data_IF_132920380604
#
_entry.id   IF_132920380604
#
_cell.length_a   1.000
_cell.length_b   1.000
_cell.length_c   1.000
_cell.angle_alpha   90.00
_cell.angle_beta   90.00
_cell.angle_gamma   90.00
#
_symmetry.space_group_name_H-M   'P 1'
#
loop_
_entity.id
_entity.type
_entity.pdbx_description
1 polymer ?
#
# COMPACT_ATOMS: atom_id res chain seq x y z
N UNK A 1 67.14 -18.18 64.50
CA UNK A 1 66.58 -19.20 63.45
C UNK A 1 65.29 -18.26 63.33
N UNK A 2 65.56 -18.85 61.79
CA UNK A 2 64.46 -17.81 60.72
C UNK A 2 62.84 -17.62 61.15
N UNK A 3 62.37 -16.51 60.99
CA UNK A 3 62.06 -15.90 59.56
C UNK A 3 61.69 -14.62 59.71
N UNK A 4 61.81 -13.90 59.08
CA UNK A 4 61.72 -12.77 58.02
C UNK A 4 60.26 -11.89 57.44
N UNK A 5 60.48 -11.18 57.77
CA UNK A 5 60.05 -9.58 57.25
C UNK A 5 58.71 -9.61 56.26
N UNK A 6 58.26 -8.24 56.39
CA UNK A 6 56.96 -7.55 55.50
C UNK A 6 55.69 -7.65 55.19
N UNK A 7 55.06 -6.18 56.05
CA UNK A 7 53.69 -5.48 55.07
C UNK A 7 53.72 -5.82 54.28
N UNK A 8 52.22 -5.91 54.06
CA UNK A 8 51.93 -5.40 52.78
C UNK A 8 49.86 -4.71 53.48
N UNK A 9 49.54 -3.38 53.06
CA UNK A 9 48.42 -3.04 52.96
C UNK A 9 47.06 -3.36 51.99
N UNK A 10 46.48 -3.90 52.81
CA UNK A 10 45.34 -4.82 51.31
C UNK A 10 43.92 -4.67 52.09
N UNK A 11 42.99 -3.92 51.27
CA UNK A 11 41.49 -3.69 51.83
C UNK A 11 41.41 -2.33 52.74
N UNK A 12 40.80 -1.53 52.46
CA UNK A 12 39.20 -1.78 51.55
C UNK A 12 38.90 -0.55 50.54
N UNK A 13 39.22 0.03 49.49
CA UNK A 13 38.63 0.39 48.48
C UNK A 13 37.35 0.02 48.41
N UNK A 14 36.59 0.54 48.80
CA UNK A 14 35.36 0.00 48.93
C UNK A 14 34.48 1.88 48.77
N UNK A 15 34.71 2.88 47.84
CA UNK A 15 33.51 3.72 48.12
C UNK A 15 34.32 4.32 46.68
N UNK A 16 33.54 4.97 45.47
CA UNK A 16 33.78 5.49 44.53
C UNK A 16 33.46 4.22 43.01
N UNK A 17 32.26 3.77 43.25
CA UNK A 17 31.85 3.32 41.85
C UNK A 17 30.33 4.00 41.63
N UNK A 18 30.14 5.20 41.94
CA UNK A 18 29.40 6.19 41.31
C UNK A 18 29.18 6.27 39.85
N UNK A 19 28.34 5.59 38.91
CA UNK A 19 27.60 6.03 38.07
C UNK A 19 29.25 6.25 36.72
N UNK A 20 29.57 5.21 36.39
CA UNK A 20 29.96 5.49 34.62
C UNK A 20 28.73 4.53 34.09
N UNK A 21 27.61 5.62 33.87
CA UNK A 21 26.48 5.83 32.55
C UNK A 21 27.72 5.26 31.28
N UNK A 22 27.45 5.09 30.33
CA UNK A 22 28.29 4.73 29.69
C UNK A 22 28.45 5.86 29.10
N UNK A 23 29.47 6.77 28.73
CA UNK A 23 29.47 8.27 27.31
C UNK A 23 28.71 8.23 26.76
N UNK A 24 27.48 9.36 26.51
CA UNK A 24 26.66 9.85 25.68
C UNK A 24 26.67 8.62 24.62
N UNK A 25 25.53 7.65 24.94
CA UNK A 25 24.85 7.36 23.76
C UNK A 25 23.92 8.33 22.76
N UNK A 26 23.92 8.64 21.47
CA UNK A 26 23.60 9.27 20.17
C UNK A 26 21.84 8.28 20.42
N UNK A 27 21.05 9.35 20.21
CA UNK A 27 19.83 8.74 19.97
C UNK A 27 19.36 7.42 18.69
N UNK A 28 20.50 7.84 17.78
CA UNK A 28 20.75 6.91 17.29
C UNK A 28 21.20 5.36 17.89
N UNK A 29 22.12 5.46 18.78
CA UNK A 29 22.64 4.43 19.57
C UNK A 29 20.94 3.68 20.38
N UNK A 30 20.24 4.35 21.02
CA UNK A 30 19.33 3.92 21.74
C UNK A 30 18.68 3.85 20.67
N UNK A 31 18.11 4.27 19.97
CA UNK A 31 16.88 3.75 18.61
C UNK A 31 17.37 2.32 18.13
N UNK A 32 18.98 2.42 17.99
CA UNK A 32 19.29 1.10 17.59
C UNK A 32 19.31 -0.26 18.31
N UNK A 33 19.27 0.03 19.91
CA UNK A 33 18.97 -0.96 21.01
C UNK A 33 17.45 -2.09 20.79
N UNK A 34 17.14 -3.01 19.94
CA UNK A 34 15.98 -3.21 20.37
C UNK A 34 15.80 -3.93 18.56
N UNK A 35 16.35 -3.70 17.62
CA UNK A 35 16.31 -4.37 16.38
C UNK A 35 16.77 -5.78 15.86
N UNK A 36 16.47 -6.47 17.31
CA UNK A 36 16.74 -8.17 17.40
C UNK A 36 15.89 -8.78 18.16
N UNK A 37 14.79 -8.17 18.31
CA UNK A 37 13.69 -8.71 18.90
C UNK A 37 12.85 -9.85 18.26
N UNK A 38 12.91 -10.56 18.84
CA UNK A 38 12.06 -12.42 18.04
C UNK A 38 11.03 -11.81 18.74
N UNK A 39 9.65 -11.48 18.28
CA UNK A 39 8.36 -11.20 18.82
C UNK A 39 7.40 -12.32 18.64
N UNK A 40 6.37 -13.08 18.74
CA UNK A 40 5.47 -13.70 18.72
C UNK A 40 4.71 -13.66 19.39
N UNK A 41 3.73 -13.57 18.14
CA UNK A 41 2.03 -12.82 18.71
C UNK A 41 1.00 -14.28 18.54
N UNK A 42 0.67 -14.39 20.13
CA UNK A 42 -0.04 -15.84 20.00
C UNK A 42 -1.91 -15.34 19.22
N UNK A 43 -2.50 -15.85 18.04
CA UNK A 43 -3.64 -15.50 17.96
C UNK A 43 -4.83 -16.55 17.82
N UNK A 44 -5.44 -16.21 18.44
CA UNK A 44 -6.90 -17.78 18.43
C UNK A 44 -7.81 -17.54 17.71
N UNK A 45 -8.29 -19.18 17.13
CA UNK A 45 -8.75 -19.83 15.60
C UNK A 45 -10.13 -18.75 15.47
N UNK A 46 -11.13 -18.54 16.15
CA UNK A 46 -12.46 -18.41 16.45
C UNK A 46 -12.43 -16.65 15.57
N UNK A 47 -11.70 -16.21 15.62
CA UNK A 47 -11.83 -14.24 14.90
C UNK A 47 -10.22 -13.99 14.30
N UNK A 48 -9.66 -14.74 13.84
CA UNK A 48 -7.86 -14.42 13.94
C UNK A 48 -7.34 -12.84 13.80
N UNK A 49 -7.82 -11.85 13.58
CA UNK A 49 -7.39 -10.44 13.74
C UNK A 49 -8.33 -9.19 13.71
N UNK A 50 -9.57 -10.04 14.56
CA UNK A 50 -10.64 -8.65 15.30
C UNK A 50 -10.31 -7.41 15.92
N UNK A 51 -10.71 -6.68 15.43
CA UNK A 51 -10.46 -5.14 16.23
C UNK A 51 -11.59 -4.46 16.13
N UNK A 52 -12.16 -3.83 17.28
CA UNK A 52 -13.11 -2.65 17.25
C UNK A 52 -12.83 -1.52 17.15
N UNK A 53 -14.08 -1.25 16.35
CA UNK A 53 -13.79 0.39 15.61
C UNK A 53 -14.39 1.31 16.94
N UNK A 54 -14.21 2.78 17.20
CA UNK A 54 -15.12 3.51 17.60
C UNK A 54 -14.78 3.10 19.31
N UNK A 55 -13.91 2.27 20.06
CA UNK A 55 -14.21 2.40 21.48
C UNK A 55 -13.59 3.53 22.66
N UNK A 56 -12.54 4.26 21.99
CA UNK A 56 -11.98 5.38 22.78
C UNK A 56 -11.24 6.31 21.27
N UNK A 57 -11.68 7.64 21.43
CA UNK A 57 -10.94 8.56 20.84
C UNK A 57 -9.62 8.10 20.90
N UNK A 58 -8.88 7.83 22.33
CA UNK A 58 -7.61 7.60 22.41
C UNK A 58 -6.82 5.97 21.84
N UNK A 59 -7.83 5.33 21.64
CA UNK A 59 -7.62 3.83 20.99
C UNK A 59 -7.18 3.98 19.61
N UNK A 60 -6.58 2.88 19.08
CA UNK A 60 -6.81 2.34 17.64
C UNK A 60 -7.27 3.09 16.76
N UNK A 61 -7.57 3.41 15.75
CA UNK A 61 -8.52 3.90 14.84
C UNK A 61 -8.43 3.29 13.49
N UNK A 62 -9.60 2.49 13.12
CA UNK A 62 -9.30 1.46 12.08
C UNK A 62 -8.98 2.85 10.58
N UNK A 63 -8.22 1.56 9.39
CA UNK A 63 -7.90 2.55 8.15
C UNK A 63 -9.00 3.10 7.54
N UNK A 64 -9.94 2.43 7.30
CA UNK A 64 -11.16 3.20 6.40
C UNK A 64 -12.08 3.55 7.40
N UNK A 65 -12.18 3.57 8.14
CA UNK A 65 -13.20 3.81 9.30
C UNK A 65 -13.82 5.43 9.14
N UNK A 66 -12.99 6.61 8.81
CA UNK A 66 -13.25 7.74 8.48
C UNK A 66 -14.48 7.72 7.54
N UNK A 67 -13.44 7.25 6.52
CA UNK A 67 -14.10 7.47 4.93
C UNK A 67 -15.27 6.13 4.61
N UNK A 68 -15.29 5.12 5.10
CA UNK A 68 -16.54 3.60 4.66
C UNK A 68 -17.55 4.56 5.69
N UNK A 69 -17.32 5.05 6.98
CA UNK A 69 -18.46 5.50 7.31
C UNK A 69 -18.97 7.28 6.68
N UNK A 70 -18.05 7.83 6.47
CA UNK A 70 -19.09 9.17 5.36
C UNK A 70 -19.75 8.96 4.01
N UNK A 71 -18.44 7.20 3.46
CA UNK A 71 -19.43 6.50 2.26
C UNK A 71 -21.08 6.57 2.54
N UNK A 72 -21.74 6.21 3.79
CA UNK A 72 -23.22 6.14 3.96
C UNK A 72 -24.00 7.13 3.92
N UNK A 73 -24.74 6.60 2.71
CA UNK A 73 -25.05 8.01 2.11
C UNK A 73 -25.72 8.99 3.41
N UNK A 74 -26.11 10.45 3.20
CA UNK A 74 -27.11 10.96 4.63
C UNK A 74 -28.56 10.72 5.01
N UNK A 75 -29.17 10.47 5.67
CA UNK A 75 -30.46 10.02 5.79
C UNK A 75 -31.46 10.78 5.06
N UNK A 76 -31.05 12.31 4.45
CA UNK A 76 -31.82 13.32 4.27
C UNK A 76 -31.45 13.18 2.37
N UNK A 77 -30.33 12.79 2.00
CA UNK A 77 -29.68 12.21 0.54
C UNK A 77 -30.84 11.41 0.33
N UNK A 78 -31.22 11.53 -1.39
CA UNK A 78 -32.51 10.02 -1.70
C UNK A 78 -30.95 9.53 -3.38
N UNK A 79 -30.20 8.59 -2.53
CA UNK A 79 -29.46 7.69 -3.73
C UNK A 79 -30.36 7.16 -4.83
N UNK A 80 -30.14 7.58 -6.10
CA UNK A 80 -30.43 6.81 -7.40
C UNK A 80 -30.49 5.32 -7.36
N UNK A 81 -31.27 4.51 -8.24
CA UNK A 81 -31.26 3.32 -7.86
C UNK A 81 -29.54 2.43 -8.22
N UNK A 82 -28.80 3.42 -9.42
CA UNK A 82 -27.77 2.86 -9.82
C UNK A 82 -26.53 3.47 -8.78
N UNK A 83 -26.56 4.86 -7.72
CA UNK A 83 -25.52 4.73 -6.69
C UNK A 83 -25.73 3.63 -5.59
N UNK A 84 -27.02 3.42 -5.63
CA UNK A 84 -27.47 2.39 -4.21
C UNK A 84 -26.12 1.21 -4.85
N UNK A 85 -26.55 0.59 -6.05
CA UNK A 85 -25.84 -0.61 -6.78
C UNK A 85 -24.56 -0.05 -6.41
N UNK A 86 -23.86 0.66 -7.13
CA UNK A 86 -22.77 1.16 -6.78
C UNK A 86 -22.14 1.30 -5.48
N UNK A 87 -22.51 1.80 -4.89
CA UNK A 87 -22.05 1.85 -3.50
C UNK A 87 -22.08 0.55 -2.75
N UNK A 88 -23.27 -0.28 -2.94
CA UNK A 88 -23.18 -1.75 -2.40
C UNK A 88 -22.17 -2.22 -3.01
N UNK A 89 -21.66 -2.39 -4.32
CA UNK A 89 -20.48 -2.88 -4.92
C UNK A 89 -19.07 -2.64 -4.48
N UNK A 90 -19.17 -1.35 -4.01
CA UNK A 90 -18.18 -0.74 -3.24
C UNK A 90 -17.51 -1.23 -2.35
N UNK A 91 -18.59 -1.21 -1.34
CA UNK A 91 -18.74 -1.69 0.04
C UNK A 91 -17.89 -3.42 0.11
N UNK A 92 -18.63 -4.39 -1.19
CA UNK A 92 -18.34 -5.19 -1.49
C UNK A 92 -16.96 -5.62 -1.81
N UNK A 93 -16.57 -4.84 -2.83
CA UNK A 93 -15.09 -5.10 -3.22
C UNK A 93 -14.21 -4.91 -1.75
N UNK A 94 -14.13 -3.79 -0.77
CA UNK A 94 -13.46 -2.90 -0.33
C UNK A 94 -13.62 -3.99 1.09
N UNK A 95 -14.83 -4.76 1.48
CA UNK A 95 -14.73 -5.99 1.93
C UNK A 95 -14.10 -7.15 1.54
N UNK A 96 -14.13 -7.20 0.29
CA UNK A 96 -12.54 -8.74 -0.18
C UNK A 96 -11.41 -8.23 0.34
N UNK A 97 -10.84 -7.28 0.49
CA UNK A 97 -9.79 -7.18 1.15
C UNK A 97 -9.59 -6.78 2.56
N UNK A 98 -10.56 -5.87 3.22
CA UNK A 98 -10.30 -5.75 4.75
C UNK A 98 -11.71 -5.84 5.66
N UNK A 99 -12.36 -6.73 5.16
CA UNK A 99 -13.29 -7.90 5.89
C UNK A 99 -13.63 -6.47 7.26
N UNK A 100 -14.55 -5.62 6.99
CA UNK A 100 -15.22 -4.75 7.72
C UNK A 100 -16.73 -5.20 8.59
N UNK A 101 -16.96 -4.97 9.91
CA UNK A 101 -18.22 -5.30 10.07
C UNK A 101 -18.94 -4.23 10.61
N UNK A 102 -20.27 -3.56 9.68
CA UNK A 102 -21.06 -2.26 10.60
C UNK A 102 -21.97 -2.90 10.75
N UNK A 103 -22.92 -2.04 11.66
CA UNK A 103 -24.67 -2.09 12.06
C UNK A 103 -25.54 -1.43 11.16
N UNK A 104 -25.03 -1.27 9.70
CA UNK A 104 -25.92 -0.30 8.30
C UNK A 104 -26.02 0.90 8.55
N UNK A 105 -25.23 1.56 9.61
CA UNK A 105 -24.72 3.22 9.82
C UNK A 105 -23.42 3.14 9.86
N UNK A 106 -22.83 2.58 11.04
CA UNK A 106 -21.34 2.61 11.39
C UNK A 106 -20.09 1.15 11.25
N UNK A 107 -19.48 1.81 10.27
CA UNK A 107 -18.21 0.63 10.88
C UNK A 107 -18.30 0.01 12.49
N UNK A 108 -18.05 -1.17 13.07
CA UNK A 108 -18.29 -1.79 14.49
C UNK A 108 -16.93 -2.49 14.41
N UNK A 109 -16.16 -3.07 13.65
CA UNK A 109 -14.86 -3.74 13.94
C UNK A 109 -14.62 -3.97 12.32
N UNK A 110 -12.84 -4.49 12.28
CA UNK A 110 -12.58 -5.19 11.28
C UNK A 110 -11.94 -6.10 11.52
N UNK A 111 -11.96 -7.36 10.95
CA UNK A 111 -11.10 -9.07 11.03
C UNK A 111 -9.70 -9.10 9.81
N UNK A 112 -9.04 -7.93 9.18
CA UNK A 112 -8.31 -8.02 8.61
C UNK A 112 -6.63 -7.79 9.66
N UNK A 113 -5.64 -8.48 8.88
CA UNK A 113 -4.66 -8.52 9.42
C UNK A 113 -3.68 -7.04 9.51
N UNK A 114 -3.82 -6.18 8.92
CA UNK A 114 -3.37 -4.75 8.60
C UNK A 114 -3.55 -3.89 10.54
N UNK A 115 -5.09 -3.87 10.19
CA UNK A 115 -5.75 -3.15 11.30
C UNK A 115 -4.87 -4.00 12.99
N UNK A 116 -4.90 -5.21 13.11
CA UNK A 116 -5.12 -5.64 14.21
C UNK A 116 -3.26 -5.66 14.58
N UNK A 117 -2.27 -5.65 13.31
CA UNK A 117 -0.63 -5.66 13.08
C UNK A 117 -0.53 -4.10 13.68
N UNK A 118 -1.23 -3.14 13.30
CA UNK A 118 -1.07 -1.67 13.66
C UNK A 118 -1.58 -1.51 15.24
N UNK A 119 -2.61 -2.18 15.55
CA UNK A 119 -2.91 -2.00 16.75
C UNK A 119 -2.43 -2.83 18.33
N UNK A 120 -1.83 -4.11 17.71
CA UNK A 120 -0.88 -4.51 18.91
C UNK A 120 0.36 -3.80 18.60
N UNK A 121 1.06 -2.77 17.33
CA UNK A 121 2.34 -2.34 17.18
C UNK A 121 1.42 -0.98 18.42
N UNK A 122 0.39 -0.43 18.75
CA UNK A 122 0.12 0.26 19.59
C UNK A 122 -0.23 -0.29 20.90
N UNK A 123 -0.57 -1.44 21.33
CA UNK A 123 -0.86 -1.77 22.48
C UNK A 123 0.00 -2.51 23.29
N UNK A 124 0.84 -3.72 22.53
CA UNK A 124 1.74 -4.73 22.86
C UNK A 124 2.72 -3.94 23.41
N UNK A 125 2.85 -4.93 24.87
CA UNK A 125 4.31 -4.04 25.84
C UNK A 125 5.66 -4.41 24.86
N UNK A 126 5.88 -5.19 24.11
CA UNK A 126 7.24 -5.71 23.34
C UNK A 126 7.15 -4.38 22.55
N UNK A 127 6.65 -3.49 22.53
CA UNK A 127 6.67 -2.22 21.50
C UNK A 127 6.72 -1.30 22.25
N UNK A 128 6.17 -0.66 23.55
CA UNK A 128 6.17 0.09 24.69
C UNK A 128 7.40 0.75 24.40
N UNK A 129 8.92 0.45 24.67
CA UNK A 129 10.08 0.56 25.01
C UNK A 129 10.53 1.17 23.70
N UNK A 130 10.47 0.68 22.35
CA UNK A 130 10.45 1.53 21.64
C UNK A 130 9.92 2.49 21.11
N UNK A 131 8.67 3.19 21.00
CA UNK A 131 7.86 3.60 20.85
C UNK A 131 8.67 5.04 22.21
N UNK A 132 8.36 4.59 23.18
CA UNK A 132 9.08 5.80 24.02
C UNK A 132 10.41 6.33 24.17
N UNK A 133 10.94 5.39 23.21
CA UNK A 133 12.52 5.91 22.66
C UNK A 133 12.07 6.80 21.50
N UNK A 134 11.44 6.42 20.34
CA UNK A 134 10.95 7.41 19.44
C UNK A 134 10.67 8.74 20.35
N UNK A 135 9.68 8.30 21.04
CA UNK A 135 9.34 9.76 21.76
C UNK A 135 10.49 10.69 22.00
N UNK A 136 11.52 9.85 22.80
CA UNK A 136 12.46 10.62 23.45
C UNK A 136 13.38 11.49 22.51
N UNK A 137 13.25 10.75 21.02
CA UNK A 137 14.40 11.11 19.70
C UNK A 137 13.66 12.95 19.43
N UNK A 138 12.21 12.47 19.34
CA UNK A 138 11.49 13.99 19.34
C UNK A 138 11.63 14.80 20.36
N UNK A 139 12.10 14.19 21.04
CA UNK A 139 12.44 15.50 22.63
C UNK A 139 13.50 16.32 22.09
N UNK A 140 14.53 15.23 22.24
CA UNK A 140 16.15 15.49 22.24
C UNK A 140 16.77 15.94 20.89
N UNK A 141 15.67 15.91 19.66
CA UNK A 141 15.90 16.82 18.41
C UNK A 141 17.34 16.49 17.87
N UNK A 142 18.50 15.51 18.15
CA UNK A 142 19.57 15.81 17.56
C UNK A 142 20.18 14.44 16.48
N UNK A 143 19.45 13.78 16.51
CA UNK A 143 19.78 12.94 15.35
C UNK A 143 18.91 12.07 15.42
N UNK A 144 19.00 10.84 13.84
CA UNK A 144 17.75 10.21 13.62
C UNK A 144 18.01 9.14 14.63
N UNK A 145 16.60 8.11 14.66
CA UNK A 145 16.33 7.88 15.24
C UNK A 145 15.16 6.43 14.54
N UNK A 146 15.78 5.44 14.11
CA UNK A 146 15.44 4.10 13.35
C UNK A 146 15.38 3.17 13.96
N UNK A 147 13.89 2.59 14.31
CA UNK A 147 13.49 0.78 14.74
C UNK A 147 13.57 0.19 13.49
N UNK A 148 14.00 -1.09 12.83
CA UNK A 148 13.14 -2.11 12.24
C UNK A 148 12.99 -3.55 13.27
N UNK A 149 12.37 -3.83 13.00
CA UNK A 149 11.43 -5.36 13.36
C UNK A 149 11.39 -5.76 12.59
N UNK A 150 11.96 -7.27 11.66
CA UNK A 150 11.51 -8.24 10.89
C UNK A 150 11.36 -9.48 11.27
N UNK A 151 11.79 -9.74 12.83
CA UNK A 151 11.28 -11.11 13.46
C UNK A 151 10.26 -11.06 14.13
N UNK A 152 8.98 -10.92 13.68
CA UNK A 152 7.70 -10.92 14.31
C UNK A 152 6.72 -11.73 13.42
N UNK A 153 6.13 -12.85 14.64
CA UNK A 153 5.80 -13.96 13.89
C UNK A 153 4.09 -13.97 14.43
N UNK A 154 3.35 -14.59 13.88
CA UNK A 154 1.54 -14.41 14.33
C UNK A 154 1.70 -16.15 14.58
N UNK A 155 1.28 -16.56 15.53
CA UNK A 155 1.14 -17.81 15.56
C UNK A 155 -0.02 -18.37 15.82
N UNK A 156 -0.72 -19.60 15.58
CA UNK A 156 -2.01 -20.13 16.30
C UNK A 156 -2.17 -20.75 16.96
N UNK A 157 -2.38 -19.85 18.14
CA UNK A 157 -2.37 -20.48 19.50
C UNK A 157 -3.81 -21.59 19.94
N UNK A 158 -4.66 -22.03 19.19
CA UNK A 158 -5.55 -23.12 19.36
C UNK A 158 -5.07 -24.22 18.41
N UNK A 159 -3.85 -23.85 17.45
CA UNK A 159 -2.71 -25.32 17.00
C UNK A 159 -1.95 -26.09 18.18
N UNK A 160 -1.99 -27.36 17.91
CA UNK A 160 -1.33 -27.63 19.02
C UNK A 160 0.08 -27.92 18.81
N UNK A 161 0.49 -27.89 17.42
CA UNK A 161 1.96 -27.14 17.02
C UNK A 161 2.46 -26.29 16.95
N UNK A 162 1.63 -25.21 17.68
CA UNK A 162 1.83 -23.37 17.40
C UNK A 162 2.51 -23.41 16.12
N UNK A 163 1.74 -23.49 15.23
CA UNK A 163 2.05 -23.31 13.50
C UNK A 163 1.99 -21.91 13.27
N UNK A 164 3.27 -21.10 12.76
CA UNK A 164 3.39 -20.01 12.06
C UNK A 164 2.49 -19.88 11.04
N UNK A 165 1.97 -18.61 10.91
CA UNK A 165 0.08 -18.35 10.21
C UNK A 165 0.63 -16.94 9.80
N UNK A 166 1.35 -16.39 10.03
CA UNK A 166 1.93 -14.97 9.76
C UNK A 166 3.54 -14.44 10.01
N UNK A 167 3.38 -13.69 9.35
CA UNK A 167 4.80 -12.94 9.68
C UNK A 167 4.90 -11.13 9.54
N UNK A 168 5.62 -10.71 9.96
CA UNK A 168 5.55 -9.24 10.24
C UNK A 168 6.76 -8.48 10.35
N UNK A 169 6.84 -7.28 9.53
CA UNK A 169 8.13 -5.82 9.90
C UNK A 169 7.55 -5.11 10.09
N UNK A 170 8.30 -4.27 11.53
CA UNK A 170 7.46 -2.55 11.70
C UNK A 170 9.33 -1.86 11.27
N UNK A 171 9.10 -0.85 11.02
CA UNK A 171 9.64 0.03 11.10
C UNK A 171 9.03 1.51 11.81
N UNK A 172 9.54 1.74 12.46
CA UNK A 172 10.02 3.84 13.20
C UNK A 172 10.77 4.60 13.12
N UNK A 173 11.20 5.24 12.26
CA UNK A 173 11.41 6.15 12.09
C UNK A 173 11.32 7.62 12.40
N UNK A 174 12.56 8.22 13.08
CA UNK A 174 12.39 9.90 13.43
C UNK A 174 13.41 10.57 12.66
N UNK A 175 13.36 11.71 11.86
CA UNK A 175 14.24 12.69 11.38
C UNK A 175 14.18 14.05 11.80
N UNK A 176 15.71 14.59 12.06
CA UNK A 176 15.67 15.66 12.55
C UNK A 176 15.51 16.27 11.71
N UNK A 177 15.60 16.70 10.53
CA UNK A 177 15.47 17.61 9.26
C UNK A 177 14.19 17.69 9.03
N UNK A 178 13.01 16.69 8.93
CA UNK A 178 11.38 16.65 8.83
C UNK A 178 10.95 17.19 9.64
N UNK A 179 11.68 16.73 10.76
CA UNK A 179 10.56 16.65 12.54
C UNK A 179 9.59 15.63 12.31
N UNK A 180 9.33 15.11 11.27
CA UNK A 180 8.51 13.66 11.30
C UNK A 180 8.94 12.44 11.83
N UNK A 181 7.80 11.72 12.80
CA UNK A 181 7.74 10.12 12.94
C UNK A 181 7.25 9.56 11.80
N UNK A 182 7.65 8.25 11.17
CA UNK A 182 7.06 7.68 10.38
C UNK A 182 7.10 6.35 11.15
N UNK A 183 5.95 5.62 10.63
CA UNK A 183 5.75 3.67 11.43
C UNK A 183 5.24 3.61 9.75
N UNK A 184 5.68 2.21 9.40
CA UNK A 184 5.75 1.63 8.16
C UNK A 184 5.29 -0.40 8.93
N UNK A 185 4.08 -0.51 8.83
CA UNK A 185 3.85 -2.13 8.79
C UNK A 185 3.80 -2.93 7.40
N UNK A 186 4.38 -4.09 7.33
CA UNK A 186 4.33 -5.02 6.59
C UNK A 186 4.10 -6.34 7.22
N UNK A 187 2.62 -6.92 6.53
CA UNK A 187 2.56 -8.13 6.71
C UNK A 187 2.26 -9.04 5.81
N UNK A 188 3.15 -10.34 6.03
CA UNK A 188 2.64 -11.43 4.87
C UNK A 188 2.49 -12.91 5.63
N UNK A 189 1.87 -13.78 5.00
CA UNK A 189 1.32 -15.22 5.11
C UNK A 189 2.68 -16.21 5.06
N UNK A 190 3.87 -15.49 4.14
CA UNK A 190 4.66 -16.57 3.42
C UNK A 190 6.16 -15.33 3.83
N UNK A 191 7.08 -15.74 4.94
CA UNK A 191 8.17 -15.29 5.33
C UNK A 191 9.07 -14.52 3.98
N UNK A 192 9.23 -15.20 3.06
CA UNK A 192 9.93 -15.45 1.78
C UNK A 192 9.81 -13.80 0.93
N UNK A 193 8.23 -13.73 0.90
CA UNK A 193 8.25 -12.14 0.91
C UNK A 193 8.11 -10.94 1.44
N UNK A 194 8.81 -11.19 2.76
CA UNK A 194 9.61 -10.24 3.35
C UNK A 194 11.15 -10.23 2.95
N UNK A 195 11.70 -11.29 2.57
CA UNK A 195 13.02 -11.33 2.76
C UNK A 195 13.71 -10.63 1.29
N UNK A 196 12.98 -10.14 0.53
CA UNK A 196 13.42 -9.13 -0.69
C UNK A 196 13.05 -8.06 -1.14
N UNK A 197 13.34 -7.00 -1.08
CA UNK A 197 12.79 -6.40 -1.67
C UNK A 197 12.08 -6.07 -3.14
N UNK A 198 12.37 -7.34 -3.69
CA UNK A 198 11.99 -7.03 -4.95
C UNK A 198 10.16 -7.94 -4.90
N UNK A 199 10.38 -8.73 -3.82
CA UNK A 199 8.86 -9.56 -3.45
C UNK A 199 8.42 -8.99 -2.61
N UNK A 200 8.83 -7.68 -1.72
CA UNK A 200 7.58 -6.58 -0.84
C UNK A 200 6.61 -6.06 -1.52
N UNK A 201 6.65 -5.48 -2.34
CA UNK A 201 5.68 -5.15 -3.60
C UNK A 201 4.57 -6.16 -3.53
N UNK A 202 4.57 -7.65 -3.24
CA UNK A 202 3.50 -8.48 -3.49
C UNK A 202 3.16 -8.87 -1.75
N UNK A 203 3.79 -8.54 -0.95
CA UNK A 203 3.18 -8.48 0.02
C UNK A 203 1.79 -7.87 0.19
N UNK A 204 1.21 -9.44 1.36
CA UNK A 204 -0.55 -9.05 1.49
C UNK A 204 -0.92 -7.86 2.13
N UNK A 205 -0.16 -7.06 3.22
CA UNK A 205 -0.35 -6.05 3.92
C UNK A 205 0.42 -4.83 3.76
N UNK A 206 0.76 -3.80 3.40
CA UNK A 206 1.53 -2.91 3.57
C UNK A 206 0.70 -1.58 4.38
N UNK A 207 1.23 -1.10 5.69
CA UNK A 207 0.71 -0.07 6.29
C UNK A 207 1.72 1.38 6.39
N UNK A 208 1.22 2.53 6.44
CA UNK A 208 2.46 3.81 6.37
C UNK A 208 1.46 4.63 6.85
N UNK A 209 1.74 5.21 7.99
CA UNK A 209 1.47 6.61 8.64
C UNK A 209 2.79 7.63 9.08
N UNK A 210 2.67 8.71 8.72
CA UNK A 210 3.40 9.68 9.91
C UNK A 210 2.58 10.83 10.21
N UNK A 211 3.54 11.54 11.07
CA UNK A 211 2.87 12.33 12.24
C UNK A 211 4.23 13.60 12.37
N UNK A 212 3.83 14.40 12.37
CA UNK A 212 4.82 15.66 13.33
C UNK A 212 5.62 14.58 14.95
N UNK A 213 6.60 15.07 14.68
CA UNK A 213 7.60 14.72 16.05
C UNK A 213 6.85 15.54 17.20
N UNK A 214 6.32 17.11 16.90
CA UNK A 214 5.60 17.30 18.28
C UNK A 214 4.66 16.69 18.77
N UNK A 215 3.57 16.24 17.31
CA UNK A 215 2.38 15.43 17.94
C UNK A 215 2.38 14.06 18.33
N UNK A 216 3.62 13.65 18.05
CA UNK A 216 3.60 11.93 18.71
C UNK A 216 3.78 11.67 19.80
N UNK A 217 2.75 10.72 20.23
CA UNK A 217 2.72 10.03 21.36
C UNK A 217 3.35 8.41 21.55
N UNK A 218 3.80 8.26 22.54
CA UNK A 218 4.08 6.52 22.81
C UNK A 218 3.36 5.83 23.91
N UNK A 219 2.40 6.58 24.11
CA UNK A 219 1.24 6.03 24.76
C UNK A 219 -0.33 5.89 24.01
N UNK A 220 -0.95 6.46 23.44
CA UNK A 220 -2.08 6.81 22.85
C UNK A 220 -1.95 6.77 21.65
N UNK A 221 -3.11 6.36 20.91
CA UNK A 221 -3.29 6.82 19.41
C UNK A 221 -3.45 8.08 19.12
N UNK A 222 -2.35 8.32 17.85
CA UNK A 222 -2.44 9.93 17.25
C UNK A 222 -3.01 10.03 15.79
N UNK A 223 -3.81 10.66 15.69
CA UNK A 223 -4.13 10.84 14.15
C UNK A 223 -2.87 10.99 13.38
N UNK A 224 -3.14 10.62 12.14
CA UNK A 224 -1.61 10.80 11.51
C UNK A 224 -2.26 11.99 10.73
N UNK A 225 -0.93 12.76 10.01
CA UNK A 225 -0.84 13.96 8.64
C UNK A 225 -1.36 12.75 7.70
N UNK A 226 -0.71 12.10 7.56
CA UNK A 226 -0.87 11.26 6.12
C UNK A 226 -0.67 9.90 6.73
N UNK A 227 -1.51 8.79 6.59
CA UNK A 227 -2.02 7.52 6.31
C UNK A 227 -2.05 6.58 4.97
N UNK A 228 -1.29 5.50 4.70
CA UNK A 228 -1.52 5.33 3.67
C UNK A 228 -1.53 3.67 3.61
N UNK A 229 -2.47 2.56 2.89
CA UNK A 229 -2.18 1.42 2.96
C UNK A 229 -2.14 0.80 1.63
N UNK A 230 -1.18 -0.22 1.40
CA UNK A 230 -1.62 -1.19 -0.05
C UNK A 230 -1.92 -2.37 0.68
N UNK A 231 -2.92 -2.79 -0.26
CA UNK A 231 -3.24 -4.24 0.03
C UNK A 231 -3.39 -5.07 -1.06
N UNK A 232 -2.70 -6.48 -0.98
CA UNK A 232 -3.00 -7.20 -2.20
C UNK A 232 -3.87 -8.21 -1.78
N UNK A 233 -5.15 -8.98 -2.89
CA UNK A 233 -5.81 -9.49 -1.78
C UNK A 233 -5.27 -10.88 -1.60
N UNK A 234 -6.07 -11.02 -0.20
CA UNK A 234 -5.76 -12.21 0.60
C UNK A 234 -6.14 -13.53 -0.02
N UNK A 235 -6.44 -13.66 -0.85
CA UNK A 235 -6.51 -15.15 -1.71
C UNK A 235 -5.54 -15.20 -2.76
N UNK A 236 -4.57 -15.92 -3.04
CA UNK A 236 -3.13 -16.02 -3.17
C UNK A 236 -4.10 -16.81 -5.49
N UNK A 237 -5.25 -16.54 -5.36
CA UNK A 237 -5.87 -17.17 -6.54
C UNK A 237 -6.45 -15.88 -7.31
N UNK A 238 -6.24 -14.71 -6.81
CA UNK A 238 -6.74 -12.77 -7.00
C UNK A 238 -5.55 -11.89 -6.77
N UNK A 239 -4.61 -12.56 -6.59
CA UNK A 239 -3.20 -11.49 -6.86
C UNK A 239 -3.51 -10.15 -7.73
N UNK A 240 -3.73 -10.73 -8.79
CA UNK A 240 -4.76 -9.97 -9.87
C UNK A 240 -5.31 -8.14 -9.50
N UNK A 241 -6.11 -8.77 -7.95
CA UNK A 241 -6.80 -6.96 -7.59
C UNK A 241 -5.70 -7.02 -6.33
N UNK A 242 -5.96 -4.96 -6.61
CA UNK A 242 -5.06 -4.68 -5.34
C UNK A 242 -5.69 -3.25 -5.15
N UNK A 243 -6.16 -3.07 -3.60
CA UNK A 243 -6.72 -2.24 -3.19
C UNK A 243 -5.31 -1.22 -2.91
N UNK A 244 -5.89 -0.01 -2.40
CA UNK A 244 -4.75 1.21 -1.64
C UNK A 244 -5.75 2.21 -1.18
N UNK A 245 -5.41 3.01 -0.22
CA UNK A 245 -5.73 3.75 0.65
C UNK A 245 -4.98 5.26 0.99
N UNK A 246 -4.85 6.07 0.95
CA UNK A 246 -4.64 7.41 1.40
C UNK A 246 -5.26 8.57 1.84
N UNK A 247 -5.05 8.87 3.40
CA UNK A 247 -5.83 9.78 4.10
C UNK A 247 -4.79 10.51 4.39
N UNK A 248 -5.15 11.81 3.59
CA UNK A 248 -4.46 13.14 4.10
C UNK A 248 -5.00 14.33 5.14
N UNK A 249 -4.50 14.44 5.86
CA UNK A 249 -5.64 15.12 7.17
C UNK A 249 -5.31 16.82 6.77
N UNK A 250 -4.21 17.23 6.18
CA UNK A 250 -3.16 18.56 5.64
C UNK A 250 -4.86 18.71 4.09
N UNK A 251 -5.05 17.96 3.73
CA UNK A 251 -5.94 18.21 2.22
C UNK A 251 -7.70 17.85 2.61
N UNK A 252 -7.83 17.24 3.73
CA UNK A 252 -8.91 16.85 4.27
C UNK A 252 -9.93 15.53 2.99
N UNK A 253 -9.27 14.82 2.75
CA UNK A 253 -9.40 14.33 1.42
C UNK A 253 -9.13 12.67 1.82
N UNK A 254 -9.76 11.70 1.32
CA UNK A 254 -9.51 10.43 1.55
C UNK A 254 -9.56 9.83 0.47
N UNK A 255 -8.73 9.07 -0.40
CA UNK A 255 -8.93 8.40 -1.20
C UNK A 255 -8.80 6.58 -1.24
N UNK A 256 -9.79 6.05 -1.42
CA UNK A 256 -9.42 4.51 -2.08
C UNK A 256 -8.99 4.13 -3.59
N UNK A 257 -8.38 3.31 -4.05
CA UNK A 257 -8.08 2.62 -5.12
C UNK A 257 -8.29 1.64 -5.23
N UNK A 258 -8.99 0.78 -5.88
CA UNK A 258 -9.05 -0.15 -6.65
C UNK A 258 -8.53 -0.75 -8.18
N UNK A 259 -7.69 -1.73 -8.46
CA UNK A 259 -6.88 -2.30 -9.53
C UNK A 259 -6.91 -3.33 -9.63
N UNK A 260 -7.66 -3.83 -11.12
CA UNK A 260 -7.48 -5.12 -11.56
C UNK A 260 -6.61 -5.43 -12.72
N UNK A 261 -5.66 -5.97 -12.54
CA UNK A 261 -4.62 -6.36 -13.30
C UNK A 261 -5.10 -8.10 -14.04
N UNK A 262 -4.28 -7.63 -15.59
CA UNK A 262 -4.51 -9.12 -16.23
C UNK A 262 -3.32 -10.07 -16.03
N UNK A 263 -3.63 -11.12 -15.62
CA UNK A 263 -2.31 -12.25 -15.24
C UNK A 263 -2.23 -13.10 -16.30
N UNK A 264 -1.34 -13.63 -16.21
CA UNK A 264 -0.85 -14.97 -17.05
C UNK A 264 -2.06 -16.38 -16.69
N UNK A 265 -2.89 -16.99 -17.06
CA UNK A 265 -3.31 -18.00 -16.92
C UNK A 265 -2.58 -19.42 -15.88
N UNK A 266 -1.09 -19.33 -16.42
CA UNK A 266 -0.79 -20.51 -16.33
C UNK A 266 0.88 -19.43 -15.17
N UNK A 267 0.44 -20.04 -14.23
CA UNK A 267 1.55 -19.90 -13.09
C UNK A 267 3.18 -20.29 -12.89
N UNK A 268 3.00 -21.30 -13.56
CA UNK A 268 4.51 -22.29 -13.50
C UNK A 268 4.86 -21.98 -15.19
N UNK A 269 5.18 -21.42 -15.52
CA UNK A 269 5.56 -20.88 -17.04
C UNK A 269 6.61 -21.87 -17.13
N UNK A 270 6.89 -22.83 -18.52
CA UNK A 270 7.73 -23.79 -18.93
C UNK A 270 8.81 -23.21 -19.45
N UNK A 271 10.03 -22.82 -19.05
CA UNK A 271 11.09 -21.86 -20.10
C UNK A 271 11.68 -23.51 -20.13
N UNK A 272 12.01 -23.36 -21.77
CA UNK A 272 13.40 -24.26 -22.83
C UNK A 272 14.32 -23.21 -23.20
N UNK A 273 15.74 -23.94 -22.79
CA UNK A 273 17.15 -23.07 -23.27
C UNK A 273 17.30 -24.03 -24.49
N UNK A 274 17.21 -23.06 -25.52
CA UNK A 274 17.74 -23.39 -27.14
C UNK A 274 19.60 -23.88 -26.29
N UNK A 275 19.73 -24.86 -28.17
CA UNK A 275 21.16 -24.86 -27.61
C UNK A 275 22.49 -23.76 -27.40
N UNK A 276 21.61 -22.70 -27.66
CA UNK A 276 22.66 -21.00 -27.71
C UNK A 276 22.11 -20.53 -26.16
N UNK A 277 21.92 -21.07 -25.31
CA UNK A 277 21.24 -20.87 -24.23
C UNK A 277 20.45 -19.88 -24.21
N UNK A 278 19.72 -19.28 -25.01
CA UNK A 278 18.32 -18.78 -25.32
C UNK A 278 17.43 -19.26 -24.14
N UNK A 279 17.14 -18.99 -23.35
CA UNK A 279 15.46 -19.32 -22.59
C UNK A 279 14.58 -18.53 -23.16
N UNK A 280 13.37 -19.64 -23.78
CA UNK A 280 12.39 -19.04 -23.83
C UNK A 280 11.20 -19.18 -23.17
N UNK A 281 10.18 -18.66 -22.06
CA UNK A 281 9.32 -19.00 -21.36
C UNK A 281 8.08 -19.18 -22.23
N UNK A 282 7.30 -20.53 -21.90
CA UNK A 282 5.94 -20.74 -22.48
C UNK A 282 4.73 -20.89 -21.89
N UNK A 283 3.80 -19.95 -21.85
CA UNK A 283 2.54 -20.01 -20.93
C UNK A 283 1.66 -21.10 -21.96
N UNK A 284 1.05 -21.67 -20.81
CA UNK A 284 0.01 -22.67 -21.06
C UNK A 284 -1.41 -21.68 -21.25
N UNK A 285 -2.21 -22.22 -22.51
CA UNK A 285 -3.56 -21.85 -22.75
C UNK A 285 -4.62 -21.89 -21.43
N UNK A 286 -5.07 -20.38 -21.24
CA UNK A 286 -6.30 -20.30 -20.03
C UNK A 286 -7.50 -21.48 -20.23
N UNK A 287 -7.57 -21.85 -19.15
CA UNK A 287 -8.57 -23.03 -19.01
C UNK A 287 -10.25 -22.63 -19.91
N UNK A 288 -11.22 -23.34 -20.48
CA UNK A 288 -12.22 -23.39 -20.94
C UNK A 288 -12.96 -22.15 -20.21
N UNK A 289 -13.60 -21.02 -20.41
CA UNK A 289 -14.82 -20.47 -19.75
C UNK A 289 -14.12 -19.41 -18.96
N UNK A 290 -12.96 -19.43 -18.75
CA UNK A 290 -12.36 -18.14 -18.17
C UNK A 290 -12.41 -17.13 -19.26
N UNK A 291 -12.56 -15.67 -19.08
CA UNK A 291 -12.44 -14.76 -19.79
C UNK A 291 -11.10 -14.32 -20.12
N UNK A 292 -10.68 -14.11 -21.40
CA UNK A 292 -9.52 -14.00 -22.06
C UNK A 292 -9.15 -12.82 -22.49
N UNK A 293 -8.64 -11.76 -22.12
CA UNK A 293 -7.59 -10.92 -22.98
C UNK A 293 -7.43 -10.95 -24.53
N UNK A 294 -7.98 -10.10 -25.19
CA UNK A 294 -7.94 -10.20 -26.44
C UNK A 294 -6.42 -9.58 -27.34
N UNK A 295 -5.12 -10.08 -27.51
CA UNK A 295 -4.71 -9.31 -28.05
C UNK A 295 -4.70 -8.49 -29.40
N UNK A 296 -3.80 -7.09 -28.74
CA UNK A 296 -4.43 -6.15 -29.70
C UNK A 296 -3.99 -6.67 -31.24
N UNK A 297 -4.12 -6.59 -32.78
CA UNK A 297 -5.02 -6.76 -33.92
C UNK A 297 -3.57 -5.30 -34.91
N UNK A 298 -3.10 -4.42 -34.29
CA UNK A 298 -2.20 -3.63 -34.63
C UNK A 298 -1.25 -3.92 -35.15
N UNK A 299 -0.36 -4.33 -36.88
CA UNK A 299 0.24 -4.92 -37.19
C UNK A 299 1.26 -4.97 -37.07
N UNK A 300 2.15 -4.16 -35.60
CA UNK A 300 3.44 -4.17 -35.71
C UNK A 300 3.56 -5.30 -34.61
N UNK A 301 2.21 -5.42 -33.52
CA UNK A 301 1.90 -5.91 -32.12
C UNK A 301 1.35 -7.57 -32.72
N UNK A 302 0.64 -7.70 -33.91
CA UNK A 302 0.26 -8.95 -34.16
C UNK A 302 1.09 -9.91 -34.61
N UNK A 303 2.14 -9.40 -35.00
CA UNK A 303 3.38 -10.06 -35.89
C UNK A 303 3.82 -10.36 -35.29
N UNK A 304 4.44 -9.92 -33.46
CA UNK A 304 5.26 -10.13 -32.88
C UNK A 304 4.69 -11.43 -31.43
N UNK A 305 3.14 -10.38 -31.19
CA UNK A 305 2.60 -10.86 -29.93
C UNK A 305 1.43 -11.83 -29.88
N UNK A 306 0.58 -11.83 -30.82
CA UNK A 306 -1.10 -11.77 -31.68
C UNK A 306 -1.13 -13.49 -31.38
N UNK A 307 0.29 -14.35 -31.97
CA UNK A 307 0.19 -16.07 -31.79
C UNK A 307 0.80 -16.21 -30.51
N UNK A 308 1.47 -15.43 -29.50
CA UNK A 308 2.26 -16.33 -28.33
C UNK A 308 1.40 -15.93 -27.44
N UNK A 309 0.34 -14.23 -27.26
CA UNK A 309 -0.38 -14.53 -26.18
C UNK A 309 -2.00 -14.96 -26.33
N UNK A 310 -2.04 -15.44 -27.40
CA UNK A 310 -3.75 -15.51 -27.89
C UNK A 310 -4.00 -16.45 -26.54
N UNK A 311 -5.12 -16.36 -25.74
CA UNK A 311 -5.83 -17.31 -24.83
C UNK A 311 -4.64 -17.45 -23.64
N UNK A 312 -3.48 -16.42 -23.49
CA UNK A 312 -2.97 -16.51 -22.22
C UNK A 312 -3.07 -15.95 -21.23
N UNK A 313 -3.76 -15.03 -21.12
CA UNK A 313 -4.36 -14.29 -20.35
C UNK A 313 -5.72 -13.95 -19.84
N UNK A 314 -5.96 -14.11 -18.67
CA UNK A 314 -7.02 -13.95 -17.94
C UNK A 314 -7.50 -12.71 -17.94
N UNK A 315 -8.65 -12.35 -18.22
CA UNK A 315 -9.10 -11.14 -18.18
C UNK A 315 -10.26 -10.28 -16.77
N UNK A 316 -9.12 -9.54 -16.14
CA UNK A 316 -10.08 -9.64 -14.94
C UNK A 316 -10.59 -8.24 -15.19
N UNK A 317 -12.10 -7.79 -14.57
CA UNK A 317 -12.63 -6.71 -14.36
C UNK A 317 -13.79 -6.66 -13.37
N UNK A 318 -14.50 -5.77 -13.13
CA UNK A 318 -15.58 -5.90 -11.88
C UNK A 318 -16.79 -4.97 -12.80
N UNK A 319 -17.80 -4.87 -12.32
CA UNK A 319 -19.01 -4.38 -12.41
C UNK A 319 -19.67 -3.21 -11.45
N UNK A 320 -19.95 -2.05 -11.52
CA UNK A 320 -20.29 -1.35 -10.60
C UNK A 320 -21.46 -1.54 -10.75
N UNK A 321 -22.18 -1.29 -11.92
CA UNK A 321 -23.69 -1.64 -11.42
C UNK A 321 -23.85 -1.68 -12.73
N UNK A 322 -25.32 -1.55 -13.33
CA UNK A 322 -25.75 -2.03 -15.09
C UNK A 322 -25.36 -1.40 -16.07
N UNK A 323 -25.07 -0.10 -15.54
CA UNK A 323 -24.62 0.87 -16.66
C UNK A 323 -22.95 1.06 -16.58
N UNK A 324 -22.06 0.08 -15.93
CA UNK A 324 -20.61 0.89 -15.78
C UNK A 324 -19.88 -0.48 -15.17
N UNK A 325 -20.00 -1.09 -16.21
CA UNK A 325 -19.39 -2.88 -16.55
C UNK A 325 -18.06 -3.11 -16.95
N UNK A 326 -17.35 -3.80 -16.75
CA UNK A 326 -16.13 -3.86 -17.29
C UNK A 326 -14.77 -2.81 -16.88
N UNK A 327 -15.28 -2.27 -15.66
CA UNK A 327 -14.34 -1.72 -15.08
C UNK A 327 -12.58 -2.46 -14.55
N UNK A 328 -11.86 -1.92 -14.33
CA UNK A 328 -10.33 -2.06 -14.19
C UNK A 328 -9.89 -1.21 -12.80
N UNK A 329 -10.34 -0.30 -12.73
CA UNK A 329 -9.97 1.03 -11.84
C UNK A 329 -10.60 1.45 -11.05
N UNK A 330 -11.15 1.59 -10.22
CA UNK A 330 -12.09 2.74 -8.92
C UNK A 330 -11.14 3.23 -8.68
N UNK A 331 -11.65 4.40 -8.21
CA UNK A 331 -11.22 5.64 -7.21
C UNK A 331 -12.46 6.65 -6.54
N UNK A 332 -12.65 6.47 -5.40
CA UNK A 332 -13.41 6.79 -4.69
C UNK A 332 -12.61 7.68 -3.38
N UNK A 333 -13.35 9.13 -3.89
CA UNK A 333 -12.79 10.51 -3.08
C UNK A 333 -14.05 10.84 -2.28
N UNK A 334 -13.38 10.79 -1.01
CA UNK A 334 -14.29 11.80 0.57
C UNK A 334 -13.93 12.03 0.47
N UNK A 335 -14.19 13.90 0.31
CA UNK A 335 -13.92 15.13 0.02
C UNK A 335 -14.80 15.48 1.73
N UNK A 336 -13.83 15.20 2.92
CA UNK A 336 -14.23 16.02 4.53
C UNK A 336 -13.97 17.30 4.67
N UNK A 337 -13.62 18.76 3.29
CA UNK A 337 -13.62 20.06 3.64
C UNK A 337 -15.31 20.33 4.24
N UNK A 338 -15.83 19.80 3.72
CA UNK A 338 -17.61 20.17 4.14
C UNK A 338 -17.63 19.21 5.21
N UNK A 339 -17.26 19.69 6.52
CA UNK A 339 -17.69 19.47 7.79
C UNK A 339 -19.32 18.46 8.07
N UNK A 340 -20.02 19.11 7.93
CA UNK A 340 -21.36 19.25 7.97
C UNK A 340 -21.58 18.04 7.11
N UNK A 341 -20.69 17.80 5.91
CA UNK A 341 -21.74 16.66 5.21
C UNK A 341 -20.39 15.38 4.45
N UNK A 342 -19.50 15.67 4.30
CA UNK A 342 -18.55 15.08 3.02
C UNK A 342 -19.27 14.73 1.61
N UNK A 343 -18.02 15.17 0.39
CA UNK A 343 -19.04 14.31 -0.48
C UNK A 343 -18.03 13.16 -0.81
N UNK A 344 -18.40 12.19 -1.59
CA UNK A 344 -18.24 11.77 -2.12
C UNK A 344 -18.39 11.73 -3.58
N UNK A 345 -16.85 11.31 -4.40
CA UNK A 345 -17.16 11.32 -5.59
C UNK A 345 -16.41 10.02 -6.32
N UNK A 346 -17.14 9.45 -7.22
CA UNK A 346 -16.72 7.74 -7.89
C UNK A 346 -16.69 8.12 -9.25
N UNK A 347 -15.22 7.73 -9.59
CA UNK A 347 -14.21 7.50 -10.44
C UNK A 347 -14.06 5.89 -10.90
N UNK A 348 -14.32 5.69 -12.29
CA UNK A 348 -14.07 4.29 -12.81
C UNK A 348 -13.26 4.37 -14.48
N UNK A 349 -12.25 3.21 -14.11
CA UNK A 349 -11.75 3.26 -16.14
C UNK A 349 -12.03 1.71 -16.67
N UNK A 350 -12.08 2.08 -17.45
CA UNK A 350 -12.34 0.12 -18.04
C UNK A 350 -10.63 -0.38 -18.70
N UNK A 351 -9.94 0.35 -18.37
CA UNK A 351 -8.50 0.19 -18.63
C UNK A 351 -7.43 0.56 -17.10
N UNK A 352 -6.51 0.20 -16.64
CA UNK A 352 -5.33 0.54 -16.05
C UNK A 352 -4.04 1.22 -16.97
N UNK A 353 -4.28 1.19 -18.13
CA UNK A 353 -3.04 1.55 -19.05
C UNK A 353 -3.51 1.96 -20.48
N UNK A 354 -3.68 2.35 -21.15
CA UNK A 354 -3.64 2.38 -22.56
C UNK A 354 -2.18 3.45 -23.43
N UNK A 355 -1.77 3.02 -24.60
CA UNK A 355 -0.79 3.55 -24.79
C UNK A 355 -1.62 3.66 -26.92
N UNK A 356 -0.54 4.47 -27.01
CA UNK A 356 -0.56 4.92 -28.67
C UNK A 356 0.35 3.67 -29.28
N UNK A 357 0.26 3.21 -30.24
CA UNK A 357 0.51 2.45 -31.16
C UNK A 357 1.46 3.02 -32.03
N UNK A 358 2.42 2.88 -33.18
CA UNK A 358 3.34 3.40 -33.40
C UNK A 358 3.00 4.45 -34.91
N UNK A 359 1.95 4.60 -35.10
CA UNK A 359 1.04 5.45 -35.45
C UNK A 359 0.59 6.54 -35.14
N UNK A 360 0.98 6.14 -33.85
CA UNK A 360 0.54 7.56 -32.84
C UNK A 360 -1.07 8.08 -32.60
N UNK A 361 -1.87 6.97 -32.93
CA UNK A 361 -3.39 7.01 -33.22
C UNK A 361 -4.35 5.99 -32.93
N UNK A 362 -3.64 4.56 -32.96
CA UNK A 362 -4.66 3.89 -32.91
C UNK A 362 -4.23 3.61 -30.95
N UNK A 363 -4.98 3.08 -30.07
CA UNK A 363 -4.84 3.31 -28.53
C UNK A 363 -4.80 1.49 -28.90
N UNK A 364 -4.03 1.39 -27.71
CA UNK A 364 -3.89 -0.19 -27.45
C UNK A 364 -4.05 -0.28 -25.71
N UNK A 365 -5.33 -0.88 -25.35
CA UNK A 365 -5.58 -0.87 -23.96
C UNK A 365 -5.53 -2.35 -23.50
N UNK A 366 -4.73 -1.95 -21.94
CA UNK A 366 -4.09 -2.69 -21.12
C UNK A 366 -3.00 -4.02 -22.06
N UNK A 367 -1.63 -2.95 -22.60
CA UNK A 367 -1.02 -3.44 -23.90
C UNK A 367 -0.07 -4.53 -22.77
N UNK A 368 -0.02 -5.53 -22.82
CA UNK A 368 1.33 -6.52 -22.40
C UNK A 368 2.72 -6.22 -22.39
N UNK A 369 3.62 -6.60 -21.81
CA UNK A 369 4.90 -6.43 -21.87
C UNK A 369 5.73 -6.38 -23.77
N UNK A 370 4.95 -7.71 -23.92
CA UNK A 370 4.86 -8.02 -25.34
C UNK A 370 4.58 -7.01 -26.61
N UNK A 371 3.61 -6.71 -26.54
CA UNK A 371 3.25 -5.40 -27.26
C UNK A 371 3.50 -4.03 -26.26
N UNK A 372 3.80 -3.87 -25.67
CA UNK A 372 4.65 -2.60 -25.36
C UNK A 372 5.80 -2.58 -26.15
N UNK A 373 6.60 -3.87 -25.80
CA UNK A 373 8.08 -3.78 -26.35
C UNK A 373 7.79 -3.89 -27.99
N UNK A 374 6.82 -4.53 -29.07
CA UNK A 374 6.60 -4.28 -30.28
C UNK A 374 6.49 -2.75 -30.77
N UNK A 375 5.39 -2.07 -29.98
CA UNK A 375 5.47 -1.00 -30.26
C UNK A 375 6.91 -0.02 -30.15
N UNK A 376 7.29 -0.61 -29.25
CA UNK A 376 9.07 0.55 -28.78
C UNK A 376 9.98 0.29 -30.50
N UNK A 377 10.00 -1.44 -30.54
CA UNK A 377 10.46 -1.95 -32.03
C UNK A 377 10.36 -1.14 -33.12
N UNK A 378 8.53 -0.58 -33.34
CA UNK A 378 7.99 -0.46 -34.10
C UNK A 378 8.35 1.29 -34.62
N UNK A 379 8.79 1.95 -33.27
CA UNK A 379 8.99 3.68 -32.93
C UNK A 379 10.21 3.55 -33.58
N UNK A 380 11.18 2.47 -33.10
CA UNK A 380 12.60 2.68 -33.84
C UNK A 380 12.93 3.02 -35.09
N UNK A 381 12.04 1.52 -35.56
CA UNK A 381 12.00 1.93 -37.02
C UNK A 381 11.81 2.95 -37.80
N UNK A 382 10.96 3.47 -37.26
CA UNK A 382 10.10 4.59 -37.89
C UNK A 382 10.91 6.14 -38.28
N UNK A 383 11.78 5.91 -37.13
CA UNK A 383 12.87 7.18 -37.01
C UNK A 383 14.06 6.51 -36.20
N UNK A 384 15.18 6.26 -36.80
CA UNK A 384 16.32 5.63 -36.32
C UNK A 384 17.22 6.08 -36.13
N UNK A 385 17.56 8.09 -36.35
CA UNK A 385 18.20 8.82 -36.41
C UNK A 385 17.94 9.47 -35.15
N UNK A 386 16.52 9.87 -34.74
CA UNK A 386 16.12 10.16 -33.25
C UNK A 386 16.26 9.08 -32.78
N UNK A 387 16.15 7.87 -32.72
CA UNK A 387 16.30 6.93 -31.71
C UNK A 387 17.64 6.93 -31.42
N UNK A 388 18.80 7.22 -32.19
CA UNK A 388 20.11 7.10 -31.83
C UNK A 388 20.16 8.34 -30.54
N UNK A 389 19.61 9.08 -31.25
CA UNK A 389 20.54 10.47 -30.27
C UNK A 389 18.82 10.74 -28.87
N UNK A 390 17.79 10.51 -28.49
CA UNK A 390 16.96 10.76 -27.78
C UNK A 390 16.46 9.29 -27.46
N UNK A 391 15.96 7.93 -27.89
CA UNK A 391 16.13 6.85 -27.47
C UNK A 391 14.28 6.96 -28.31
N UNK A 392 13.53 5.82 -28.00
CA UNK A 392 11.96 5.63 -28.52
C UNK A 392 11.54 5.64 -26.77
N UNK A 393 9.97 5.86 -26.94
CA UNK A 393 9.18 5.89 -25.54
C UNK A 393 7.97 5.90 -25.83
N UNK A 394 7.44 4.94 -24.86
CA UNK A 394 5.39 4.57 -25.00
C UNK A 394 4.83 6.05 -24.90
N UNK A 395 3.67 6.11 -25.82
CA UNK A 395 2.69 7.86 -25.46
C UNK A 395 1.59 7.13 -24.76
N UNK A 396 1.27 7.39 -23.29
CA UNK A 396 0.48 6.96 -22.83
C UNK A 396 -0.83 7.94 -22.85
N UNK A 397 -1.83 7.47 -23.17
CA UNK A 397 -3.36 7.71 -23.55
C UNK A 397 -4.42 8.48 -21.61
N UNK A 398 -4.59 9.32 -21.86
CA UNK A 398 -4.66 9.74 -20.18
C UNK A 398 -6.62 9.16 -20.44
N UNK A 399 -6.31 8.46 -19.59
CA UNK A 399 -8.43 8.29 -18.93
C UNK A 399 -8.96 9.46 -18.35
N UNK A 400 -9.50 10.36 -19.85
CA UNK A 400 -9.86 11.86 -19.07
C UNK A 400 -11.36 11.66 -17.98
N UNK A 401 -11.68 10.30 -17.73
CA UNK A 401 -12.75 10.20 -16.78
C UNK A 401 -12.61 9.45 -15.68
N UNK A 402 -11.03 9.16 -15.36
CA UNK A 402 -10.16 8.70 -14.53
C UNK A 402 -9.02 9.54 -13.56
N UNK A 403 -8.48 9.86 -15.14
CA UNK A 403 -7.02 10.44 -15.02
C UNK A 403 -6.92 12.08 -14.66
N UNK A 404 -6.41 12.51 -13.74
CA UNK A 404 -5.77 13.92 -13.86
C UNK A 404 -4.90 14.20 -14.99
N UNK A 405 -5.17 15.38 -15.57
CA UNK A 405 -3.98 15.72 -16.80
C UNK A 405 -3.43 17.36 -16.29
N UNK A 406 -1.92 17.33 -16.26
CA UNK A 406 -1.26 18.77 -15.96
C UNK A 406 -0.66 19.13 -17.28
N UNK A 407 -0.88 20.54 -17.13
CA UNK A 407 -0.25 21.21 -18.19
C UNK A 407 1.22 21.26 -18.68
N UNK A 408 1.50 20.84 -20.28
CA UNK A 408 2.91 20.82 -20.35
C UNK A 408 3.30 22.20 -21.35
N UNK A 409 4.36 21.99 -21.81
CA UNK A 409 4.59 23.38 -22.57
C UNK A 409 5.18 22.66 -23.62
N UNK A 410 5.26 23.72 -24.86
CA UNK A 410 5.56 23.20 -26.27
C UNK A 410 6.69 21.99 -26.07
N UNK A 411 7.59 21.43 -25.43
CA UNK A 411 8.82 20.56 -25.01
C UNK A 411 8.49 20.14 -24.56
N UNK A 412 6.79 19.76 -23.79
CA UNK A 412 6.44 18.40 -22.89
C UNK A 412 7.03 18.48 -21.37
N UNK A 413 7.54 19.48 -21.40
CA UNK A 413 8.06 19.70 -20.29
C UNK A 413 6.18 20.05 -18.86
N UNK A 414 6.21 20.03 -17.48
CA UNK A 414 5.39 20.67 -16.82
C UNK A 414 5.68 21.80 -16.73
N UNK A 415 4.38 22.54 -16.89
CA UNK A 415 3.75 24.05 -16.33
C UNK A 415 4.00 23.65 -15.19
N UNK A 416 4.72 25.22 -14.32
CA UNK A 416 4.51 25.12 -12.95
C UNK A 416 3.94 26.60 -12.35
N UNK A 417 2.93 26.75 -11.78
CA UNK A 417 2.38 27.45 -10.67
C UNK A 417 3.36 28.62 -9.91
N UNK A 418 3.21 29.59 -9.64
CA UNK A 418 3.88 30.78 -8.63
C UNK A 418 4.73 29.76 -7.21
N UNK A 419 3.89 28.73 -6.92
CA UNK A 419 4.03 28.29 -5.19
C UNK A 419 5.49 26.94 -5.98
N UNK A 420 5.81 26.67 -7.59
CA UNK A 420 6.44 25.39 -8.13
C UNK A 420 5.69 23.83 -7.91
N UNK A 421 4.09 23.96 -8.20
CA UNK A 421 3.45 22.92 -8.22
C UNK A 421 2.82 22.75 -10.06
N UNK A 422 2.71 21.69 -10.11
CA UNK A 422 2.35 21.65 -11.88
C UNK A 422 0.87 22.02 -11.69
N UNK A 423 0.66 22.76 -12.81
CA UNK A 423 -0.50 22.96 -13.58
C UNK A 423 -1.54 21.98 -13.94
N UNK A 424 -3.23 22.14 -13.21
CA UNK A 424 -3.77 21.33 -13.55
C UNK A 424 -4.35 21.36 -14.99
N UNK A 425 -4.28 20.67 -16.04
CA UNK A 425 -5.02 20.69 -17.57
C UNK A 425 -6.40 20.78 -17.35
N UNK A 426 -6.71 19.37 -17.00
CA UNK A 426 -8.28 19.04 -16.63
C UNK A 426 -8.66 17.94 -15.55
N UNK A 427 -9.36 17.86 -14.88
CA UNK A 427 -9.96 17.16 -13.60
C UNK A 427 -11.07 16.30 -14.08
N UNK A 428 -10.95 15.09 -13.73
CA UNK A 428 -11.66 13.60 -14.17
C UNK A 428 -13.32 14.09 -14.08
N UNK A 429 -13.84 13.44 -14.97
CA UNK A 429 -15.83 14.13 -14.21
C UNK A 429 -16.08 12.79 -13.29
N UNK A 430 -16.57 12.87 -12.03
CA UNK A 430 -16.84 11.78 -11.44
C UNK A 430 -18.24 10.89 -12.33
N UNK A 431 -18.61 9.69 -12.12
CA UNK A 431 -19.39 8.83 -12.85
C UNK A 431 -20.59 9.11 -11.72
N UNK A 432 -20.14 9.58 -10.48
CA UNK A 432 -21.54 9.82 -9.51
C UNK A 432 -20.73 10.66 -8.01
N UNK A 433 -21.71 11.21 -7.90
CA UNK A 433 -21.21 12.45 -6.40
C UNK A 433 -22.23 12.41 -6.21
N UNK A 434 -22.51 12.06 -4.78
CA UNK A 434 -23.58 12.69 -3.78
C UNK A 434 -22.70 13.24 -2.10
N UNK A 435 -23.63 13.67 -1.63
CA UNK A 435 -23.42 13.98 0.06
C UNK A 435 -23.60 12.92 1.12
N UNK A 436 -22.25 12.91 1.57
CA UNK A 436 -22.24 11.22 2.96
C UNK A 436 -22.41 11.71 4.05
N UNK A 437 -22.58 10.92 5.09
CA UNK A 437 -23.63 11.15 6.13
C UNK A 437 -21.72 12.14 7.14
N UNK A 438 -22.06 13.64 7.71
CA UNK A 438 -21.46 14.43 8.74
C UNK A 438 -21.06 13.90 9.92
N UNK A 439 -22.09 12.64 10.68
CA UNK A 439 -22.10 11.71 11.87
C UNK A 439 -20.65 11.04 11.68
N UNK A 440 -19.61 10.47 11.03
CA UNK A 440 -18.34 10.16 10.93
C UNK A 440 -16.73 10.89 11.22
N UNK A 441 -17.19 12.07 11.10
CA UNK A 441 -15.85 12.75 11.79
C UNK A 441 -16.02 13.04 12.86
N UNK A 442 -15.06 12.51 13.55
CA UNK A 442 -14.88 12.47 14.94
C UNK A 442 -14.18 14.51 15.39
#
# INVERSE_FOLDING_TARGET
MQQVFKLSATLCSALLLSACDPAFQTTAQKCAEGQALDIAFPVPRADRYKVDANTDPNAYQLYLNTAINTMFADPMETLTAEESDALTEIKRLVNEFLNYEDDGSVVTSATNQLDFFEQLVLTEAAFDSIRQRVKQATIDDDDFCTFTNRNIRFIDSDDPELKEIGFGEVTIEYSPFTQLVRQSVIFDTSETLLDDIQTRDRAQYSGFFQVKGSDYDAVNYIKPEVRQAIVNHPDDDKEFARFSFDEATDTELSQLLIDYQNDYCDTDPTTVADENNVSSTTYDDCAVGIPTRVPSTVPEVAAECGASENNKFSDYSFDLNSTHTGLRRLRVEVDLRDMFKGEVRIYGSTYNEAIYASDGTTVIENPTDCEKQAVLDALALIDPDKTAAEGVRLTFVPDTNYDITYQTDADGQPVLDENGLQIIDSEPTPLYTYQGTASAIP
#
